data_IF_286066524470
#
_entry.id   IF_286066524470
#
_cell.length_a   1.000
_cell.length_b   1.000
_cell.length_c   1.000
_cell.angle_alpha   90.00
_cell.angle_beta   90.00
_cell.angle_gamma   90.00
#
_symmetry.space_group_name_H-M   'P 1'
#
loop_
_entity.id
_entity.type
_entity.pdbx_description
1 polymer ?
#
# COMPACT_ATOMS: atom_id res chain seq x y z
N UNK A 1 -3.83 15.68 -2.68
CA UNK A 1 -3.59 14.40 -3.03
C UNK A 1 -3.10 14.70 -4.46
N UNK A 2 -2.20 13.66 -5.26
CA UNK A 2 -2.05 13.76 -6.43
C UNK A 2 -3.32 12.77 -7.01
N UNK A 3 -4.31 13.22 -7.27
CA UNK A 3 -5.62 12.57 -8.10
C UNK A 3 -5.56 12.05 -9.50
N UNK A 4 -4.31 12.48 -10.23
CA UNK A 4 -4.15 12.37 -11.79
C UNK A 4 -3.22 10.43 -11.70
N UNK A 5 -2.17 10.60 -10.41
CA UNK A 5 -1.79 9.51 -10.37
C UNK A 5 -2.42 8.10 -9.94
N UNK A 6 -3.42 8.81 -8.95
CA UNK A 6 -3.98 7.61 -8.40
C UNK A 6 -5.10 6.96 -9.42
N UNK A 7 -5.71 7.66 -10.06
CA UNK A 7 -6.86 7.70 -11.07
C UNK A 7 -6.11 6.36 -12.64
N UNK A 8 -4.66 6.78 -12.57
CA UNK A 8 -3.63 5.89 -13.44
C UNK A 8 -3.23 4.92 -12.91
N UNK A 9 -3.25 4.80 -11.77
CA UNK A 9 -2.75 3.62 -10.90
C UNK A 9 -4.12 2.32 -10.80
N UNK A 10 -4.93 3.29 -10.29
CA UNK A 10 -6.19 2.29 -10.56
C UNK A 10 -6.71 1.51 -12.09
N UNK A 11 -6.69 2.58 -12.82
CA UNK A 11 -6.38 1.20 -13.86
C UNK A 11 -5.48 0.50 -14.40
N UNK A 12 -4.46 0.89 -14.20
CA UNK A 12 -2.99 -0.26 -14.39
C UNK A 12 -3.20 -1.04 -13.67
N UNK A 13 -3.20 -0.89 -11.94
CA UNK A 13 -4.40 -2.29 -11.35
C UNK A 13 -5.06 -3.16 -12.07
N UNK A 14 -6.50 -2.56 -12.39
CA UNK A 14 -7.88 -2.82 -12.66
C UNK A 14 -7.28 -3.95 -14.05
N UNK A 15 -6.27 -3.73 -14.47
CA UNK A 15 -5.57 -5.12 -15.83
C UNK A 15 -5.18 -5.70 -15.35
N UNK A 16 -4.94 -6.23 -14.40
CA UNK A 16 -3.82 -7.33 -13.46
C UNK A 16 -4.81 -8.40 -13.20
N UNK A 17 -4.59 -9.50 -13.64
CA UNK A 17 -5.28 -10.81 -13.04
C UNK A 17 -5.30 -10.82 -11.69
N UNK A 18 -3.85 -10.48 -11.03
CA UNK A 18 -3.84 -10.66 -9.06
C UNK A 18 -4.96 -9.87 -8.76
N UNK A 19 -5.67 -8.70 -9.31
CA UNK A 19 -6.16 -7.96 -8.71
C UNK A 19 -7.81 -8.20 -9.06
N UNK A 20 -8.47 -8.06 -7.56
CA UNK A 20 -10.30 -8.50 -7.62
C UNK A 20 -10.80 -6.97 -8.45
N UNK A 21 -10.25 -6.29 -7.42
CA UNK A 21 -11.06 -4.61 -7.45
C UNK A 21 -10.18 -3.82 -6.90
N UNK A 22 -10.29 -2.48 -7.49
CA UNK A 22 -9.97 -1.42 -7.70
C UNK A 22 -10.90 -0.32 -6.73
N UNK A 23 -10.74 0.55 -5.93
CA UNK A 23 -11.88 1.73 -5.43
C UNK A 23 -11.08 3.15 -5.06
N UNK A 24 -11.05 3.97 -6.12
CA UNK A 24 -10.48 5.30 -5.55
C UNK A 24 -11.34 6.39 -5.30
N UNK A 25 -11.02 6.63 -4.23
CA UNK A 25 -11.52 7.38 -3.03
C UNK A 25 -13.13 6.72 -2.21
N UNK A 26 -12.46 5.90 -1.60
CA UNK A 26 -13.70 5.21 -0.83
C UNK A 26 -13.99 5.65 0.33
N UNK A 27 -15.42 5.85 0.76
CA UNK A 27 -16.06 6.92 1.79
C UNK A 27 -15.02 6.74 3.17
N UNK A 28 -14.66 5.68 3.17
CA UNK A 28 -14.09 5.47 4.86
C UNK A 28 -12.71 6.06 4.49
N UNK A 29 -12.03 5.96 3.55
CA UNK A 29 -10.80 6.50 3.11
C UNK A 29 -10.41 7.12 2.02
N UNK A 30 -10.93 8.24 2.27
CA UNK A 30 -10.64 9.58 0.94
C UNK A 30 -9.46 9.98 0.79
N UNK A 31 -9.11 10.13 -0.46
CA UNK A 31 -7.92 10.65 -0.99
C UNK A 31 -6.85 9.37 -1.04
N UNK A 32 -7.52 8.11 -0.88
CA UNK A 32 -6.32 6.46 -1.28
C UNK A 32 -7.39 6.42 -2.52
N UNK A 33 -6.30 5.42 -3.04
CA UNK A 33 -6.67 4.10 -3.58
C UNK A 33 -6.78 2.81 -2.85
N UNK A 34 -7.25 2.31 -2.86
CA UNK A 34 -7.44 0.84 -2.60
C UNK A 34 -7.71 -0.33 -3.55
N UNK A 35 -6.69 -1.27 -3.34
CA UNK A 35 -6.98 -2.11 -4.41
C UNK A 35 -7.13 -3.58 -3.28
N UNK A 36 -7.83 -4.47 -3.90
CA UNK A 36 -8.30 -6.11 -3.34
C UNK A 36 -7.21 -6.83 -4.09
N UNK A 37 -6.42 -7.63 -3.57
CA UNK A 37 -6.14 -8.44 -4.48
C UNK A 37 -6.77 -9.97 -4.77
N UNK A 38 -6.24 -10.82 -5.57
CA UNK A 38 -7.53 -12.18 -5.45
C UNK A 38 -6.76 -12.86 -4.32
N UNK A 39 -7.29 -13.71 -3.33
CA UNK A 39 -6.96 -14.64 -2.45
C UNK A 39 -6.21 -15.65 -3.78
N UNK A 40 -6.90 -16.36 -4.14
CA UNK A 40 -5.98 -17.57 -5.25
C UNK A 40 -4.68 -17.65 -5.80
N UNK A 41 -4.08 -15.69 -5.65
CA UNK A 41 -2.87 -15.86 -6.09
C UNK A 41 -1.55 -15.94 -4.53
N UNK A 42 -2.43 -16.30 -3.35
CA UNK A 42 -1.73 -16.24 -2.29
C UNK A 42 -1.46 -17.39 -1.38
N UNK A 43 -0.53 -17.79 -0.30
CA UNK A 43 -0.82 -19.35 0.36
C UNK A 43 -2.54 -19.50 0.70
N UNK A 44 -2.86 -20.41 1.04
CA UNK A 44 -3.93 -20.97 1.49
C UNK A 44 -4.80 -20.58 3.17
N UNK A 45 -3.91 -19.83 3.71
CA UNK A 45 -3.79 -19.04 4.99
C UNK A 45 -3.99 -17.92 4.76
N UNK A 46 -4.14 -17.85 3.50
CA UNK A 46 -4.20 -15.87 3.73
C UNK A 46 -5.39 -15.63 2.47
N UNK A 47 -6.65 -14.95 3.32
CA UNK A 47 -7.94 -14.70 3.12
C UNK A 47 -8.37 -14.25 2.56
N UNK A 48 -7.52 -12.70 3.17
CA UNK A 48 -7.99 -11.09 2.80
C UNK A 48 -6.46 -10.14 1.93
N UNK A 49 -6.19 -9.71 0.80
CA UNK A 49 -5.34 -9.17 0.45
C UNK A 49 -5.05 -7.71 0.24
N UNK A 50 -5.11 -6.70 0.67
CA UNK A 50 -5.26 -5.45 0.04
C UNK A 50 -4.35 -4.49 -0.08
N UNK A 51 -3.62 -3.67 -1.02
CA UNK A 51 -3.46 -2.50 -1.05
C UNK A 51 -3.77 -0.97 -1.20
N UNK A 52 -3.22 -0.24 -0.46
CA UNK A 52 -3.51 1.21 -0.05
C UNK A 52 -2.52 2.04 -0.34
N UNK A 53 -3.02 3.32 -1.30
CA UNK A 53 -2.31 3.51 -1.87
C UNK A 53 -2.50 5.43 -1.88
N UNK A 54 -1.80 6.28 -1.18
CA UNK A 54 -1.94 7.31 -1.38
C UNK A 54 -0.59 8.23 -1.74
N UNK A 55 -0.82 9.35 -3.04
CA UNK A 55 -0.18 10.04 -3.56
C UNK A 55 -0.17 11.29 -3.57
N UNK A 56 0.89 12.04 -3.05
CA UNK A 56 1.18 13.43 -2.86
C UNK A 56 1.59 14.48 -4.27
N UNK A 57 1.22 15.50 -4.43
CA UNK A 57 1.74 16.68 -5.62
C UNK A 57 3.04 17.10 -5.16
N UNK A 58 3.62 16.29 -4.55
CA UNK A 58 5.41 17.02 -3.62
C UNK A 58 5.78 15.50 -4.65
N UNK A 59 5.13 14.58 -5.15
CA UNK A 59 6.22 13.54 -5.11
C UNK A 59 6.26 12.39 -3.94
N UNK A 60 5.74 12.91 -2.45
CA UNK A 60 5.29 11.90 -1.64
C UNK A 60 4.80 10.49 -1.99
N UNK A 61 4.78 10.02 -0.89
CA UNK A 61 3.67 8.93 -1.45
C UNK A 61 4.06 7.47 0.06
N UNK A 62 2.90 6.88 0.67
CA UNK A 62 2.18 5.92 1.40
C UNK A 62 1.76 5.15 0.60
N UNK A 63 2.37 3.44 0.39
CA UNK A 63 1.74 2.06 -0.04
C UNK A 63 1.67 1.24 1.25
N UNK A 64 0.73 0.86 1.46
CA UNK A 64 0.42 -0.19 2.41
C UNK A 64 -0.08 -1.34 1.88
N UNK A 65 0.62 -2.64 2.32
CA UNK A 65 0.09 -3.94 2.34
C UNK A 65 -0.77 -4.17 3.66
N UNK A 66 -1.57 -4.81 3.11
CA UNK A 66 -2.29 -5.81 4.34
C UNK A 66 -2.78 -6.95 3.89
N UNK A 67 -2.22 -8.04 4.69
CA UNK A 67 -3.16 -9.16 4.32
C UNK A 67 -3.98 -9.85 6.01
N UNK A 68 -4.43 -10.22 6.10
CA UNK A 68 -5.21 -11.37 6.91
C UNK A 68 -5.50 -12.92 6.68
N UNK A 69 -5.53 -13.48 7.71
CA UNK A 69 -4.70 -14.95 7.78
C UNK A 69 -6.27 -15.42 9.08
N UNK A 70 -6.16 -16.41 9.37
CA UNK A 70 -7.07 -17.06 10.35
C UNK A 70 -6.43 -16.66 11.68
N UNK A 71 -6.90 -16.03 12.40
CA UNK A 71 -6.53 -15.61 13.31
C UNK A 71 -5.46 -14.26 13.51
N UNK A 72 -4.94 -13.95 12.60
CA UNK A 72 -3.75 -12.92 12.07
C UNK A 72 -3.90 -11.97 11.10
N UNK A 73 -2.91 -10.69 11.80
CA UNK A 73 -3.08 -9.32 10.81
C UNK A 73 -1.64 -9.31 10.72
N UNK A 74 -1.41 -9.04 9.22
CA UNK A 74 0.07 -8.58 8.80
C UNK A 74 0.01 -7.39 8.14
N UNK A 75 0.86 -6.68 8.35
CA UNK A 75 1.09 -5.18 7.01
C UNK A 75 2.91 -5.14 7.17
N UNK A 76 2.85 -4.62 6.16
CA UNK A 76 3.92 -3.59 5.46
C UNK A 76 3.87 -2.37 4.65
N UNK A 77 4.45 -1.39 4.74
CA UNK A 77 4.41 -0.27 4.53
C UNK A 77 5.38 0.30 3.74
N UNK A 78 5.63 1.27 2.48
CA UNK A 78 6.76 1.68 1.84
C UNK A 78 6.08 2.83 1.83
N UNK A 79 7.02 4.15 2.08
CA UNK A 79 7.18 5.31 2.33
C UNK A 79 8.12 6.61 2.12
N UNK A 80 7.61 7.38 1.01
CA UNK A 80 8.05 8.45 0.84
C UNK A 80 7.75 9.82 1.85
N UNK A 81 8.38 10.22 2.76
CA UNK A 81 7.93 11.54 3.53
C UNK A 81 9.39 12.10 4.21
N UNK A 82 9.07 13.14 4.29
CA UNK A 82 10.53 13.72 5.46
C UNK A 82 9.65 12.96 7.35
N UNK A 83 10.93 12.68 7.83
CA UNK A 83 10.76 12.23 8.74
C UNK A 83 11.75 12.23 9.93
N UNK A 84 12.28 12.28 11.58
CA UNK A 84 12.91 12.61 12.03
C UNK A 84 13.80 11.26 12.30
N UNK A 85 13.81 10.21 12.16
CA UNK A 85 14.50 8.73 12.69
C UNK A 85 14.87 7.96 11.11
N UNK A 86 14.08 8.51 9.57
CA UNK A 86 14.26 7.52 8.79
C UNK A 86 14.72 8.18 7.74
N UNK A 87 15.47 7.71 6.64
CA UNK A 87 15.42 8.67 5.21
C UNK A 87 14.28 8.65 5.12
N UNK A 88 13.82 9.94 3.86
CA UNK A 88 12.67 10.60 3.14
C UNK A 88 11.79 8.81 2.47
N UNK A 89 12.60 8.22 2.10
CA UNK A 89 12.48 7.19 1.55
C UNK A 89 12.54 5.60 2.53
N UNK A 90 11.73 5.58 3.15
CA UNK A 90 11.57 3.86 3.90
C UNK A 90 10.88 2.96 3.72
N UNK A 91 11.31 1.57 4.71
CA UNK A 91 10.10 0.55 4.64
C UNK A 91 10.07 0.00 6.09
N UNK A 92 8.77 -0.17 6.35
CA UNK A 92 8.40 -0.72 6.93
C UNK A 92 8.22 -2.35 6.93
N UNK A 93 9.09 -3.23 7.75
CA UNK A 93 8.26 -4.58 7.60
C UNK A 93 7.34 -5.26 8.12
N UNK A 94 7.07 -6.51 7.53
CA UNK A 94 5.98 -7.56 8.39
C UNK A 94 6.86 -7.84 9.66
N UNK A 95 5.76 -8.54 10.36
CA UNK A 95 4.34 -8.66 10.56
C UNK A 95 3.32 -7.04 10.49
N UNK A 96 4.02 -6.37 11.35
CA UNK A 96 3.34 -5.25 11.82
C UNK A 96 3.64 -3.83 11.04
N UNK A 97 4.51 -3.66 10.93
CA UNK A 97 5.13 -2.12 10.28
C UNK A 97 4.85 -1.52 10.92
N UNK A 98 5.97 -1.79 11.86
CA UNK A 98 6.15 -1.42 13.50
C UNK A 98 7.21 -0.06 13.40
N UNK A 99 7.17 1.31 13.36
CA UNK A 99 7.94 2.55 13.34
C UNK A 99 9.30 1.97 13.69
N UNK A 100 9.24 1.26 15.21
CA UNK A 100 10.94 0.94 15.32
C UNK A 100 11.63 0.00 15.06
N UNK A 101 11.19 -0.25 13.81
CA UNK A 101 11.24 -2.10 12.17
C UNK A 101 11.46 -0.97 11.03
N UNK A 102 11.34 0.45 11.00
CA UNK A 102 11.66 0.66 10.24
C UNK A 102 13.11 1.12 9.68
N UNK A 103 13.44 0.55 8.02
CA UNK A 103 14.61 0.58 7.37
C UNK A 103 14.75 1.78 6.36
N UNK A 104 16.01 2.35 6.38
CA UNK A 104 15.76 2.98 5.01
C UNK A 104 15.87 2.43 3.74
N UNK A 105 15.61 3.02 2.42
CA UNK A 105 15.61 2.97 1.43
C UNK A 105 15.65 3.79 0.22
N UNK A 106 15.20 3.01 -0.87
CA UNK A 106 15.35 4.45 -1.94
C UNK A 106 14.91 3.78 -3.08
N UNK A 107 14.01 4.18 -3.52
CA UNK A 107 13.17 4.51 -4.20
C UNK A 107 13.34 5.01 -5.87
N UNK A 108 12.75 4.70 -6.66
CA UNK A 108 12.77 5.66 -8.25
C UNK A 108 12.00 6.79 -8.59
N UNK A 109 12.36 7.52 -8.76
CA UNK A 109 12.07 9.02 -9.25
C UNK A 109 11.66 9.20 -10.69
#
# INVERSE_FOLDING_TARGET
VDEATLRYLGRAFGRRDEVSQTSLFPTNKPERLAVTLDAEYHPELVGVVSLELRAYTNGDFHVSYHERRAGDRRQCRWDRHDQPHNTRDHFHPLPDADTTAAVDRSYAT
#
